data_IF_286884750478
#
_entry.id   IF_286884750478
#
_cell.length_a   1.000
_cell.length_b   1.000
_cell.length_c   1.000
_cell.angle_alpha   90.00
_cell.angle_beta   90.00
_cell.angle_gamma   90.00
#
_symmetry.space_group_name_H-M   'P 1'
#
loop_
_entity.id
_entity.type
_entity.pdbx_description
1 polymer ?
#
# COMPACT_ATOMS: atom_id res chain seq x y z
N UNK A 1 -1.53 9.29 -2.79
CA UNK A 1 -0.55 9.38 -1.85
C UNK A 1 -0.80 7.81 -1.00
N UNK A 2 0.32 7.34 -0.87
CA UNK A 2 0.47 6.04 0.13
C UNK A 2 -0.19 6.11 2.00
N UNK A 3 -1.03 6.12 2.23
CA UNK A 3 -1.57 5.80 3.72
C UNK A 3 -1.10 4.54 4.23
N UNK A 4 -0.77 5.49 5.28
CA UNK A 4 0.12 4.53 6.66
C UNK A 4 -0.45 4.56 8.23
N UNK A 5 -1.89 3.87 7.95
CA UNK A 5 -2.63 3.99 9.11
C UNK A 5 -2.15 2.74 10.07
N UNK A 6 -1.46 2.14 9.76
CA UNK A 6 -0.60 1.81 10.86
C UNK A 6 0.75 2.44 12.17
N UNK A 7 1.37 3.60 11.19
CA UNK A 7 2.06 4.54 11.81
C UNK A 7 0.86 5.60 12.77
N UNK A 8 -0.05 5.90 12.22
CA UNK A 8 -1.05 7.06 12.57
C UNK A 8 -2.74 7.12 12.26
N UNK A 9 -3.45 6.83 13.67
CA UNK A 9 -4.58 5.90 13.16
C UNK A 9 -5.25 7.68 12.89
N UNK A 10 -6.43 7.11 11.80
CA UNK A 10 -7.36 8.63 11.34
C UNK A 10 -6.47 9.50 10.27
N UNK A 11 -5.34 8.80 9.86
CA UNK A 11 -4.38 9.77 8.87
C UNK A 11 -4.96 9.77 7.67
N UNK A 12 -5.71 8.99 7.22
CA UNK A 12 -6.53 8.61 5.91
C UNK A 12 -8.05 9.93 5.73
N UNK A 13 -8.87 9.66 6.92
CA UNK A 13 -9.52 10.93 7.09
C UNK A 13 -8.78 12.48 7.52
N UNK A 14 -8.07 12.53 8.48
CA UNK A 14 -7.27 13.62 8.13
C UNK A 14 -6.94 14.44 6.69
N UNK A 15 -5.97 13.11 5.90
CA UNK A 15 -6.17 13.88 4.65
C UNK A 15 -6.92 14.17 3.83
N UNK A 16 -8.28 13.12 3.70
CA UNK A 16 -9.32 13.38 2.98
C UNK A 16 -10.14 14.62 3.52
N UNK A 17 -10.38 14.93 4.72
CA UNK A 17 -10.94 16.26 4.74
C UNK A 17 -10.15 17.26 4.21
N UNK A 18 -8.55 17.23 4.45
CA UNK A 18 -7.58 18.50 4.57
C UNK A 18 -7.98 18.86 2.88
N UNK A 19 -8.28 18.27 2.27
CA UNK A 19 -7.98 17.94 0.68
C UNK A 19 -9.54 17.89 0.02
N UNK A 20 -10.55 17.71 0.84
CA UNK A 20 -11.74 17.49 0.42
C UNK A 20 -11.82 18.72 -0.62
N UNK A 21 -11.65 20.01 -0.36
CA UNK A 21 -12.62 21.11 -0.76
C UNK A 21 -11.41 21.20 -2.22
N UNK A 22 -10.64 20.67 -2.70
CA UNK A 22 -9.30 21.15 -3.51
C UNK A 22 -9.41 19.83 -4.85
N UNK A 23 -9.52 18.64 -4.06
CA UNK A 23 -9.57 17.62 -5.29
C UNK A 23 -10.87 16.85 -5.19
N UNK A 24 -11.34 15.82 -5.61
CA UNK A 24 -11.88 15.05 -5.87
C UNK A 24 -11.15 13.58 -5.83
N UNK A 25 -11.20 12.79 -4.40
CA UNK A 25 -10.51 11.76 -4.00
C UNK A 25 -11.12 10.52 -3.90
N UNK A 26 -10.45 9.58 -4.80
CA UNK A 26 -11.43 8.12 -4.56
C UNK A 26 -9.96 7.02 -3.81
N UNK A 27 -10.15 6.08 -2.77
CA UNK A 27 -9.49 5.60 -2.16
C UNK A 27 -9.09 4.25 -3.09
N UNK A 28 -8.07 3.53 -2.86
CA UNK A 28 -7.85 2.30 -3.46
C UNK A 28 -7.27 1.57 -2.55
N UNK A 29 -7.76 0.47 -2.36
CA UNK A 29 -7.56 -0.43 -1.49
C UNK A 29 -6.44 -1.18 -1.61
N UNK A 30 -5.19 -1.15 -0.94
CA UNK A 30 -4.18 -2.21 -0.78
C UNK A 30 -4.56 -4.02 -0.33
N UNK A 31 -3.90 -4.55 -1.29
CA UNK A 31 -4.50 -6.01 -1.18
C UNK A 31 -2.86 -7.08 -0.53
N UNK A 32 -3.06 -7.65 0.30
CA UNK A 32 -2.16 -8.83 0.96
C UNK A 32 -1.56 -9.63 -0.23
N UNK A 33 -0.18 -9.17 -0.37
CA UNK A 33 0.73 -10.27 -1.35
C UNK A 33 0.73 -11.34 -0.86
N UNK A 34 0.98 -11.79 -2.05
CA UNK A 34 1.03 -13.74 -2.50
C UNK A 34 2.64 -13.93 -2.62
N UNK A 35 2.58 -14.87 -3.07
CA UNK A 35 3.76 -15.56 -3.39
C UNK A 35 3.95 -15.76 -4.54
N UNK A 36 2.64 -15.59 -5.71
CA UNK A 36 2.44 -15.24 -6.83
C UNK A 36 2.90 -14.36 -6.85
N UNK A 37 2.99 -12.96 -6.49
CA UNK A 37 3.72 -11.95 -6.76
C UNK A 37 4.92 -11.88 -7.01
N UNK A 38 5.36 -12.73 -6.45
CA UNK A 38 7.05 -12.74 -6.20
C UNK A 38 7.58 -12.61 -7.82
N UNK A 39 8.74 -11.22 -7.90
CA UNK A 39 9.28 -11.05 -9.50
C UNK A 39 9.94 -12.86 -10.12
N UNK A 40 9.95 -12.66 -10.80
CA UNK A 40 10.28 -13.38 -11.91
C UNK A 40 11.90 -13.39 -11.71
N UNK A 41 12.28 -12.47 -12.19
CA UNK A 41 14.07 -12.38 -12.24
C UNK A 41 14.57 -12.30 -10.98
N UNK A 42 13.89 -12.75 -9.65
CA UNK A 42 14.11 -13.22 -8.44
C UNK A 42 13.86 -14.72 -7.75
N UNK A 43 13.48 -15.66 -9.00
CA UNK A 43 13.26 -16.72 -8.72
C UNK A 43 14.14 -17.53 -8.45
N UNK A 44 15.33 -17.58 -8.33
CA UNK A 44 16.68 -17.94 -8.41
C UNK A 44 16.14 -17.86 -6.51
N UNK A 45 15.91 -17.36 -6.02
CA UNK A 45 16.08 -17.29 -4.67
C UNK A 45 14.85 -18.29 -3.76
N UNK A 46 14.24 -18.48 -4.24
CA UNK A 46 12.92 -18.91 -3.61
C UNK A 46 13.20 -20.54 -3.10
N UNK A 47 13.93 -21.58 -3.98
CA UNK A 47 14.76 -22.60 -2.82
C UNK A 47 15.45 -22.29 -1.81
N UNK A 48 15.38 -20.78 -1.86
CA UNK A 48 16.64 -20.77 0.11
C UNK A 48 15.99 -19.96 0.64
N UNK A 49 15.32 -19.51 0.59
CA UNK A 49 14.32 -18.61 1.82
C UNK A 49 12.96 -19.06 1.96
N UNK A 50 11.84 -19.71 2.94
CA UNK A 50 10.96 -19.99 3.71
C UNK A 50 10.07 -18.77 2.37
N UNK A 51 8.69 -19.12 2.13
CA UNK A 51 7.78 -18.25 1.48
C UNK A 51 7.15 -16.98 2.08
N UNK A 52 7.41 -17.26 4.09
CA UNK A 52 6.80 -15.99 4.78
C UNK A 52 8.07 -14.83 4.92
N UNK A 53 9.05 -15.62 4.51
CA UNK A 53 10.36 -14.92 4.73
C UNK A 53 10.64 -13.69 3.26
N UNK A 54 10.53 -14.26 2.14
CA UNK A 54 9.91 -14.23 0.84
C UNK A 54 8.60 -12.73 0.84
N UNK A 55 7.63 -13.29 1.52
CA UNK A 55 7.02 -12.50 1.71
C UNK A 55 6.87 -10.83 2.48
N UNK A 56 7.40 -11.84 3.88
CA UNK A 56 8.04 -10.43 5.10
C UNK A 56 9.33 -9.44 3.99
N UNK A 57 10.12 -9.72 3.10
CA UNK A 57 10.35 -8.93 2.60
C UNK A 57 9.68 -8.08 1.57
N UNK A 58 9.01 -8.45 0.43
CA UNK A 58 7.97 -7.97 -0.10
C UNK A 58 6.75 -6.67 0.36
N UNK A 59 6.36 -7.14 1.54
CA UNK A 59 5.68 -6.47 2.45
C UNK A 59 6.47 -5.33 3.06
N UNK A 60 7.78 -5.45 2.81
CA UNK A 60 8.52 -4.38 3.94
C UNK A 60 8.17 -4.47 5.59
N UNK A 61 7.90 -5.93 5.68
CA UNK A 61 7.74 -5.96 6.59
C UNK A 61 6.42 -5.41 8.03
N UNK A 62 5.25 -4.60 6.93
CA UNK A 62 4.15 -4.17 7.16
C UNK A 62 3.43 -4.99 7.38
N UNK A 63 2.21 -4.62 8.84
CA UNK A 63 1.87 -5.69 9.27
C UNK A 63 0.42 -5.49 8.48
N UNK A 64 0.25 -4.99 7.88
CA UNK A 64 -1.25 -4.89 7.05
C UNK A 64 -0.83 -3.95 5.60
N UNK A 65 -2.25 -4.09 4.50
CA UNK A 65 -2.13 -3.81 2.88
C UNK A 65 -2.00 -1.79 2.89
N UNK A 66 -0.95 -1.34 2.29
CA UNK A 66 -1.14 0.14 2.08
C UNK A 66 -1.97 0.49 1.18
N UNK A 67 -2.94 1.48 1.77
CA UNK A 67 -4.04 1.55 0.71
C UNK A 67 -3.61 2.90 0.33
N UNK A 68 -4.27 3.71 -0.59
CA UNK A 68 -3.74 4.31 -1.49
C UNK A 68 -5.22 5.95 -1.72
N UNK A 69 -5.20 7.02 -1.60
CA UNK A 69 -5.76 8.08 -1.67
C UNK A 69 -5.17 8.66 -3.40
N UNK A 70 -5.92 8.28 -4.83
CA UNK A 70 -5.98 8.92 -5.74
C UNK A 70 -6.98 9.98 -5.61
N UNK A 71 -5.97 11.05 -5.83
CA UNK A 71 -6.87 12.49 -5.81
C UNK A 71 -6.38 13.44 -7.25
N UNK A 72 -7.31 13.47 -7.91
CA UNK A 72 -7.65 14.62 -8.78
C UNK A 72 -7.92 16.37 -8.39
N UNK A 73 -7.63 17.12 -9.14
CA UNK A 73 -7.49 18.23 -8.83
C UNK A 73 -9.11 18.73 -9.21
N UNK A 74 -9.72 19.77 -8.79
CA UNK A 74 -11.34 20.02 -9.30
C UNK A 74 -10.63 21.04 -10.06
N UNK A 75 -11.54 21.01 -11.20
CA UNK A 75 -11.40 21.96 -12.15
C UNK A 75 -11.97 23.88 -11.59
N UNK A 76 -11.24 24.71 -11.32
CA UNK A 76 -11.49 25.87 -10.67
C UNK A 76 -12.78 26.14 -11.78
#
# INVERSE_FOLDING_TARGET
VELHEMYEIGCTDILKNRFSDTHQISEIEGQCRSIEDWPNQLNFLRPFFPNKILLHFMDEGRPCPMNWLYMKPKST
#
